data_IF_148106252459
#
_entry.id   IF_148106252459
#
_cell.length_a   1.000
_cell.length_b   1.000
_cell.length_c   1.000
_cell.angle_alpha   90.00
_cell.angle_beta   90.00
_cell.angle_gamma   90.00
#
_symmetry.space_group_name_H-M   'P 1'
#
loop_
_entity.id
_entity.type
_entity.pdbx_description
1 polymer ?
#
# COMPACT_ATOMS: atom_id res chain seq x y z
N UNK A 1 -3.45 9.39 -46.98
CA UNK A 1 -4.47 8.27 -46.68
C UNK A 1 -5.81 8.60 -46.33
N UNK A 2 -5.60 9.58 -45.65
CA UNK A 2 -7.57 9.86 -45.47
C UNK A 2 -7.68 11.11 -46.57
N UNK A 3 -6.71 11.51 -47.12
CA UNK A 3 -7.70 12.75 -48.59
C UNK A 3 -7.90 11.73 -49.68
N UNK A 4 -7.71 10.19 -49.93
CA UNK A 4 -7.61 8.95 -50.98
C UNK A 4 -8.93 8.27 -50.72
N UNK A 5 -10.01 8.85 -49.52
CA UNK A 5 -11.65 8.01 -49.36
C UNK A 5 -11.54 6.52 -49.22
N UNK A 6 -10.76 5.97 -48.86
CA UNK A 6 -10.27 4.58 -48.98
C UNK A 6 -9.95 4.23 -47.63
N UNK A 7 -10.45 4.91 -46.58
CA UNK A 7 -10.79 4.43 -45.40
C UNK A 7 -12.24 5.70 -44.97
N UNK A 8 -13.06 5.17 -44.09
CA UNK A 8 -14.36 5.57 -44.17
C UNK A 8 -14.03 6.50 -42.29
N UNK A 9 -14.09 7.52 -42.02
CA UNK A 9 -13.82 8.29 -41.06
C UNK A 9 -14.11 7.76 -39.87
N UNK A 10 -15.48 6.85 -39.80
CA UNK A 10 -16.93 6.46 -38.86
C UNK A 10 -16.23 5.62 -37.71
N UNK A 11 -15.46 4.61 -38.58
CA UNK A 11 -14.73 3.42 -37.41
C UNK A 11 -13.84 3.86 -36.76
N UNK A 12 -12.60 5.42 -37.01
CA UNK A 12 -11.97 5.55 -36.70
C UNK A 12 -12.69 6.16 -35.28
N UNK A 13 -13.50 7.18 -35.52
CA UNK A 13 -13.98 8.05 -34.20
C UNK A 13 -14.42 6.61 -33.61
N UNK A 14 -15.25 6.07 -33.70
CA UNK A 14 -15.64 5.11 -32.83
C UNK A 14 -14.17 4.17 -31.48
N UNK A 15 -13.34 3.88 -31.81
CA UNK A 15 -12.36 3.43 -31.90
C UNK A 15 -11.78 4.34 -31.27
N UNK A 16 -11.39 5.40 -31.29
CA UNK A 16 -11.18 6.74 -30.41
C UNK A 16 -12.00 6.95 -28.84
N UNK A 17 -13.36 6.95 -29.51
CA UNK A 17 -14.10 7.09 -28.14
C UNK A 17 -13.98 6.12 -27.04
N UNK A 18 -13.73 4.45 -27.62
CA UNK A 18 -13.47 3.45 -27.00
C UNK A 18 -12.46 3.49 -26.10
N UNK A 19 -11.35 3.40 -27.08
CA UNK A 19 -10.27 4.12 -26.38
C UNK A 19 -9.76 5.42 -24.90
N UNK A 20 -11.03 6.58 -25.15
CA UNK A 20 -10.62 7.01 -24.04
C UNK A 20 -11.44 6.24 -23.18
N UNK A 21 -12.60 5.95 -23.45
CA UNK A 21 -13.66 5.26 -22.50
C UNK A 21 -12.57 4.16 -21.32
N UNK A 22 -11.89 3.85 -22.13
CA UNK A 22 -11.04 2.34 -21.50
C UNK A 22 -10.12 2.96 -20.75
N UNK A 23 -9.20 4.95 -21.23
CA UNK A 23 -8.20 5.54 -20.41
C UNK A 23 -9.03 6.00 -19.26
N UNK A 24 -10.47 6.18 -19.23
CA UNK A 24 -10.89 6.93 -18.24
C UNK A 24 -11.39 6.16 -17.48
N UNK A 25 -11.95 4.98 -17.58
CA UNK A 25 -11.62 3.36 -16.59
C UNK A 25 -11.11 2.91 -15.50
N UNK A 26 -9.84 2.89 -16.68
CA UNK A 26 -8.33 2.58 -15.72
C UNK A 26 -7.60 3.48 -14.86
N UNK A 27 -8.12 4.72 -15.17
CA UNK A 27 -7.48 5.63 -14.65
C UNK A 27 -8.37 6.31 -13.31
N UNK A 28 -9.83 6.47 -13.61
CA UNK A 28 -10.29 7.16 -12.32
C UNK A 28 -11.35 5.90 -11.90
N UNK A 29 -11.88 4.82 -12.93
CA UNK A 29 -13.16 4.01 -12.29
C UNK A 29 -12.20 2.83 -11.39
N UNK A 30 -11.64 2.58 -11.67
CA UNK A 30 -10.51 1.42 -10.84
C UNK A 30 -10.10 1.78 -9.96
N UNK A 31 -9.35 2.81 -9.53
CA UNK A 31 -8.54 3.29 -8.32
C UNK A 31 -9.83 3.75 -7.54
N UNK A 32 -11.01 4.59 -7.67
CA UNK A 32 -12.36 4.79 -7.33
C UNK A 32 -12.86 3.55 -6.76
N UNK A 33 -13.55 2.49 -7.50
CA UNK A 33 -13.70 1.07 -7.09
C UNK A 33 -12.89 0.46 -6.34
N UNK A 34 -11.44 0.36 -6.10
CA UNK A 34 -10.96 -0.18 -5.24
C UNK A 34 -11.03 0.31 -4.33
N UNK A 35 -10.38 1.72 -3.94
CA UNK A 35 -10.43 2.27 -2.97
C UNK A 35 -11.96 2.50 -1.81
N UNK A 36 -12.94 2.54 -2.63
CA UNK A 36 -14.04 2.10 -2.07
C UNK A 36 -14.41 1.09 -1.57
N UNK A 37 -14.35 -0.02 -2.23
CA UNK A 37 -14.51 -1.75 -1.46
C UNK A 37 -13.77 -2.26 -1.34
N UNK A 38 -11.84 -1.58 -0.83
CA UNK A 38 -11.10 -2.02 0.19
C UNK A 38 -11.61 -1.44 1.55
N UNK A 39 -12.67 -2.46 2.63
CA UNK A 39 -12.56 -2.03 4.20
C UNK A 39 -11.13 -2.06 4.51
N UNK A 40 -10.51 -3.47 4.26
CA UNK A 40 -9.42 -2.45 4.93
C UNK A 40 -8.59 -1.39 5.23
N UNK A 41 -8.51 -0.62 4.09
CA UNK A 41 -8.13 0.86 4.23
C UNK A 41 -8.51 1.94 4.66
N UNK A 42 -9.72 1.62 5.68
CA UNK A 42 -10.53 2.21 5.57
C UNK A 42 -10.77 1.90 7.31
N UNK A 43 -10.23 0.70 7.64
CA UNK A 43 -10.51 0.26 8.91
C UNK A 43 -9.17 0.86 10.01
N UNK A 44 -9.41 0.96 11.22
CA UNK A 44 -8.11 1.35 11.62
C UNK A 44 -7.68 0.52 12.53
N UNK A 45 -6.57 0.20 13.02
CA UNK A 45 -5.77 -0.76 13.03
C UNK A 45 -5.11 -0.44 14.46
N UNK A 46 -4.56 -0.79 15.05
CA UNK A 46 -3.81 -1.07 16.62
C UNK A 46 -2.23 -2.05 16.85
N UNK A 47 -1.01 -1.37 16.47
CA UNK A 47 -0.13 -1.95 16.63
C UNK A 47 0.37 -2.42 17.79
N UNK A 48 0.34 -3.42 17.96
CA UNK A 48 0.93 -3.85 19.15
C UNK A 48 2.42 -4.74 18.95
N UNK A 49 3.56 -3.68 20.18
CA UNK A 49 4.85 -4.35 20.40
C UNK A 49 4.90 -4.89 21.13
N UNK A 50 4.88 -6.13 21.23
CA UNK A 50 5.56 -7.42 22.19
C UNK A 50 7.14 -7.52 22.22
N UNK A 51 7.24 -7.93 23.22
CA UNK A 51 8.44 -9.56 23.25
C UNK A 51 8.71 -10.58 22.26
N UNK A 52 7.56 -11.05 22.32
CA UNK A 52 7.39 -12.11 20.72
C UNK A 52 7.53 -11.79 19.87
N UNK A 53 7.28 -10.54 19.14
CA UNK A 53 6.80 -9.59 17.63
C UNK A 53 5.57 -8.81 17.70
N UNK A 54 5.83 -8.49 16.60
CA UNK A 54 4.89 -7.28 15.94
C UNK A 54 3.18 -7.72 15.58
N UNK A 55 2.04 -7.26 16.23
CA UNK A 55 0.80 -7.77 16.36
C UNK A 55 0.28 -6.97 15.75
N UNK A 56 -0.86 -6.45 14.86
CA UNK A 56 -1.93 -5.89 14.20
C UNK A 56 -3.30 -6.38 14.28
N UNK A 57 -3.72 -5.96 15.01
CA UNK A 57 -5.13 -5.82 15.42
C UNK A 57 -6.19 -4.58 14.74
N UNK A 58 -6.83 -5.29 13.42
CA UNK A 58 -7.73 -4.67 13.26
C UNK A 58 -9.07 -5.27 13.45
N UNK A 59 -10.47 -4.77 13.62
CA UNK A 59 -11.61 -4.67 13.85
C UNK A 59 -12.05 -6.00 13.16
N UNK A 60 -11.59 -6.55 11.47
CA UNK A 60 -11.25 -7.82 10.72
C UNK A 60 -10.94 -8.82 11.09
N UNK A 61 -9.76 -8.91 11.78
CA UNK A 61 -8.88 -9.82 11.85
C UNK A 61 -7.46 -9.28 12.63
N UNK A 62 -6.89 -10.38 13.44
CA UNK A 62 -5.74 -10.40 13.78
C UNK A 62 -4.80 -11.02 13.17
N UNK A 63 -3.60 -10.45 12.70
CA UNK A 63 -2.30 -10.25 12.29
C UNK A 63 -1.20 -10.55 13.68
N UNK A 64 0.02 -11.70 13.65
CA UNK A 64 0.80 -11.61 14.46
C UNK A 64 2.10 -12.06 13.81
N UNK A 65 3.02 -11.26 13.81
CA UNK A 65 4.76 -11.08 12.97
C UNK A 65 5.31 -11.65 13.99
N UNK A 66 6.35 -12.59 13.94
CA UNK A 66 7.15 -12.75 14.89
C UNK A 66 8.70 -12.11 14.53
N UNK A 67 9.47 -11.50 15.64
CA UNK A 67 10.43 -10.64 14.98
C UNK A 67 11.10 -11.03 14.30
N UNK A 68 12.12 -12.77 13.81
CA UNK A 68 12.62 -13.47 13.45
C UNK A 68 12.14 -13.42 11.45
N UNK A 69 10.70 -13.12 11.63
CA UNK A 69 10.05 -12.78 10.15
C UNK A 69 10.10 -11.75 9.25
N UNK A 70 10.80 -10.79 10.10
CA UNK A 70 11.20 -9.39 9.51
C UNK A 70 12.47 -9.75 9.18
N UNK A 71 12.69 -9.53 8.05
CA UNK A 71 13.66 -9.55 7.15
C UNK A 71 15.01 -7.99 7.22
N UNK A 72 14.19 -6.66 6.34
CA UNK A 72 14.64 -5.71 6.95
C UNK A 72 13.47 -4.65 7.44
N UNK A 73 13.96 -3.14 8.09
CA UNK A 73 13.35 -1.79 7.76
C UNK A 73 13.62 -0.92 6.92
N UNK A 74 13.17 0.17 6.37
CA UNK A 74 13.61 1.20 6.01
C UNK A 74 13.10 2.54 6.59
N UNK A 75 14.08 3.23 6.68
CA UNK A 75 13.26 4.62 7.64
C UNK A 75 12.54 5.86 6.40
N UNK A 76 11.25 6.46 6.18
CA UNK A 76 10.71 7.27 5.33
C UNK A 76 10.61 8.75 6.17
N UNK A 77 10.58 9.93 5.37
CA UNK A 77 10.59 10.65 6.52
C UNK A 77 8.93 10.80 7.42
N UNK A 78 8.50 10.30 6.53
CA UNK A 78 6.62 10.13 7.34
C UNK A 78 6.35 8.95 7.53
N UNK A 79 7.43 7.84 7.27
CA UNK A 79 6.57 6.22 7.80
C UNK A 79 8.12 5.09 7.94
N UNK A 80 7.51 4.51 8.32
CA UNK A 80 8.54 3.40 8.93
C UNK A 80 8.05 2.20 7.49
N UNK A 81 8.78 1.87 6.99
CA UNK A 81 8.65 0.70 6.18
C UNK A 81 9.44 -1.04 6.64
N UNK A 82 8.23 -1.57 7.00
CA UNK A 82 8.74 -3.21 7.73
C UNK A 82 8.51 -3.90 6.32
N UNK A 83 9.49 -4.98 6.10
CA UNK A 83 9.69 -5.90 4.99
C UNK A 83 9.87 -7.30 5.65
N UNK A 84 8.74 -8.20 5.88
CA UNK A 84 8.74 -9.52 5.84
C UNK A 84 9.39 -10.26 4.77
N UNK A 85 8.42 -9.59 3.33
CA UNK A 85 8.50 -10.65 1.88
C UNK A 85 8.85 -9.52 1.00
N UNK A 86 9.50 -9.30 -0.17
CA UNK A 86 9.65 -8.43 -1.21
C UNK A 86 7.46 -8.33 -1.94
N UNK A 87 7.09 -9.22 -1.60
CA UNK A 87 5.64 -8.60 -1.82
C UNK A 87 4.88 -8.03 -0.77
N UNK A 88 5.53 -7.86 0.85
CA UNK A 88 4.39 -8.02 1.88
C UNK A 88 5.41 -7.21 2.99
N UNK A 89 4.87 -6.00 2.75
CA UNK A 89 5.20 -4.67 3.92
C UNK A 89 4.35 -3.92 4.76
N UNK A 90 4.71 -3.42 5.59
CA UNK A 90 3.32 -2.69 6.44
C UNK A 90 4.45 -1.12 6.53
N UNK A 91 3.43 0.12 6.47
CA UNK A 91 3.64 1.24 6.56
C UNK A 91 3.34 1.56 7.60
N UNK A 92 4.06 1.91 8.89
CA UNK A 92 4.08 2.78 9.68
C UNK A 92 3.71 3.93 10.00
N UNK A 93 2.88 4.52 10.06
CA UNK A 93 3.12 6.17 10.61
C UNK A 93 3.84 6.91 11.46
N UNK A 94 4.65 7.87 11.36
CA UNK A 94 5.54 8.36 12.18
C UNK A 94 4.45 9.61 13.24
N UNK A 95 3.25 10.05 12.57
CA UNK A 95 2.28 10.82 12.68
C UNK A 95 1.64 10.52 14.10
N UNK A 96 1.41 9.08 13.84
CA UNK A 96 0.42 8.03 14.66
C UNK A 96 1.32 7.75 16.38
N UNK A 97 2.49 8.13 16.93
CA UNK A 97 2.87 7.80 17.51
C UNK A 97 3.54 8.96 17.92
N UNK A 98 4.06 9.12 19.23
CA UNK A 98 4.29 10.22 20.11
C UNK A 98 6.19 10.15 19.86
N UNK A 99 6.80 11.10 20.52
CA UNK A 99 7.83 11.08 20.48
C UNK A 99 8.42 10.27 21.40
N UNK A 100 8.38 9.54 22.80
CA UNK A 100 9.02 8.79 23.41
C UNK A 100 8.63 7.28 22.85
N UNK A 101 7.36 6.73 22.52
CA UNK A 101 7.28 6.04 22.02
C UNK A 101 7.98 4.90 20.58
N UNK A 102 7.85 6.72 20.04
CA UNK A 102 8.94 6.34 18.24
C UNK A 102 10.69 5.85 18.80
N UNK A 103 10.82 6.69 20.01
CA UNK A 103 12.25 6.27 20.31
C UNK A 103 12.74 4.72 20.43
N UNK A 104 11.60 4.70 21.41
CA UNK A 104 11.26 3.12 22.13
C UNK A 104 11.36 1.68 20.90
N UNK A 105 10.14 2.18 19.73
CA UNK A 105 10.23 1.15 19.05
C UNK A 105 11.32 1.09 17.74
N UNK A 106 12.35 3.04 17.37
CA UNK A 106 13.13 2.36 16.98
C UNK A 106 14.12 1.81 18.03
N UNK A 107 14.27 1.79 19.06
CA UNK A 107 15.58 1.07 19.82
C UNK A 107 15.17 -0.29 19.70
N UNK A 108 13.91 -0.79 19.88
CA UNK A 108 13.66 -2.02 19.28
C UNK A 108 13.68 -2.93 17.93
N UNK A 109 13.13 -1.97 16.79
CA UNK A 109 13.76 -2.53 15.94
C UNK A 109 15.52 -2.64 15.67
N UNK A 110 16.04 -1.50 16.22
CA UNK A 110 17.49 -2.30 15.94
C UNK A 110 18.11 -3.14 16.44
N UNK A 111 17.45 -3.05 17.71
CA UNK A 111 17.87 -4.72 18.31
C UNK A 111 17.36 -6.28 18.05
N UNK A 112 16.18 -6.01 17.69
CA UNK A 112 15.77 -7.20 16.96
C UNK A 112 16.20 -7.25 15.38
N UNK A 113 16.25 -6.56 15.01
CA UNK A 113 16.34 -6.55 13.21
C UNK A 113 17.49 -6.48 12.49
N UNK A 114 18.09 -5.46 13.32
CA UNK A 114 19.75 -5.12 12.92
C UNK A 114 21.10 -5.86 13.10
N UNK A 115 20.38 -6.87 14.17
CA UNK A 115 21.07 -8.06 14.59
C UNK A 115 21.81 -9.17 13.72
N UNK A 116 21.11 -9.33 12.85
CA UNK A 116 20.75 -10.58 11.98
C UNK A 116 21.82 -10.39 11.06
#
# INVERSE_FOLDING_TARGET
LFYLKKIRPEPFFLGSVLWIAIMITYWFALPQMIYRKSSTFQHKFIVHINDSGLQIDAEIGHNSWPWESITHYVESPNFYHIYFNPTNFFLIPKYAMDTETLKSFVAILQQRVQKK
#
